data_IF_992788486243
#
_entry.id   IF_992788486243
#
_cell.length_a   1.000
_cell.length_b   1.000
_cell.length_c   1.000
_cell.angle_alpha   90.00
_cell.angle_beta   90.00
_cell.angle_gamma   90.00
#
_symmetry.space_group_name_H-M   'P 1'
#
loop_
_entity.id
_entity.type
_entity.pdbx_description
1 polymer ?
#
# COMPACT_ATOMS: atom_id res chain seq x y z
N UNK A 1 -66.21 16.41 4.54
CA UNK A 1 -65.38 15.22 4.87
C UNK A 1 -64.51 14.93 4.95
N UNK A 2 -63.83 14.49 6.47
CA UNK A 2 -62.88 13.86 6.57
C UNK A 2 -61.07 14.52 6.12
N UNK A 3 -60.22 15.26 6.99
CA UNK A 3 -60.70 15.72 8.59
C UNK A 3 -59.58 16.48 9.35
N UNK A 4 -59.40 17.08 10.12
CA UNK A 4 -58.63 18.39 11.07
C UNK A 4 -57.80 17.67 12.15
N UNK A 5 -56.68 17.67 12.09
CA UNK A 5 -56.76 18.36 13.28
C UNK A 5 -55.12 18.63 13.90
N UNK A 6 -54.34 19.87 14.13
CA UNK A 6 -53.28 19.97 15.12
C UNK A 6 -53.33 19.67 16.19
N UNK A 7 -51.76 19.55 16.48
CA UNK A 7 -51.17 19.06 17.92
C UNK A 7 -52.33 19.70 19.25
N UNK A 8 -52.60 18.68 20.54
CA UNK A 8 -52.41 19.45 22.01
C UNK A 8 -51.64 18.96 22.91
N UNK A 9 -50.95 19.42 23.47
CA UNK A 9 -50.36 18.82 24.98
C UNK A 9 -50.73 18.54 25.92
N UNK A 10 -50.11 17.30 26.55
CA UNK A 10 -50.37 17.21 28.02
C UNK A 10 -49.79 16.26 28.74
N UNK A 11 -48.27 16.91 29.34
CA UNK A 11 -48.16 16.80 30.80
C UNK A 11 -48.29 15.26 31.50
N UNK A 12 -47.55 14.94 32.02
CA UNK A 12 -46.86 14.11 33.37
C UNK A 12 -47.19 12.64 33.66
N UNK A 13 -46.18 11.93 33.42
CA UNK A 13 -46.14 11.15 35.26
C UNK A 13 -44.25 10.77 35.39
N UNK A 14 -44.53 11.65 36.09
CA UNK A 14 -42.92 11.25 37.40
C UNK A 14 -43.03 9.49 37.51
N UNK A 15 -42.20 8.93 36.93
CA UNK A 15 -41.85 7.45 36.95
C UNK A 15 -40.67 7.34 37.39
N UNK A 16 -40.65 7.13 38.64
CA UNK A 16 -39.18 6.25 39.52
C UNK A 16 -38.30 5.94 39.03
N UNK A 17 -37.20 6.38 38.90
CA UNK A 17 -35.75 6.07 39.16
C UNK A 17 -35.20 4.85 40.04
N UNK A 18 -35.91 3.40 39.61
CA UNK A 18 -35.17 2.39 40.45
C UNK A 18 -34.09 2.40 39.75
N UNK A 19 -32.80 1.39 40.55
CA UNK A 19 -31.32 1.88 40.06
C UNK A 19 -31.59 1.13 39.15
N UNK A 20 -31.09 0.70 37.92
CA UNK A 20 -30.40 0.37 36.87
C UNK A 20 -29.36 -0.58 37.27
N UNK A 21 -29.58 -1.54 37.80
CA UNK A 21 -28.56 -2.51 37.82
C UNK A 21 -29.08 -3.70 36.61
N UNK A 22 -28.50 -3.48 35.60
CA UNK A 22 -28.26 -3.73 34.61
C UNK A 22 -27.32 -4.26 34.14
N UNK A 23 -26.98 -5.85 34.14
CA UNK A 23 -25.78 -6.55 34.05
C UNK A 23 -25.11 -6.54 32.31
N UNK A 24 -24.41 -5.23 32.23
CA UNK A 24 -23.74 -5.19 31.23
C UNK A 24 -22.86 -5.81 30.36
N UNK A 25 -23.08 -7.13 30.25
CA UNK A 25 -22.73 -8.31 29.24
C UNK A 25 -21.70 -7.71 28.31
N UNK A 26 -20.37 -7.72 28.60
CA UNK A 26 -19.40 -7.18 27.72
C UNK A 26 -19.61 -8.01 26.41
N UNK A 27 -19.54 -7.53 25.69
CA UNK A 27 -19.42 -7.93 24.17
C UNK A 27 -17.87 -8.45 23.83
N UNK A 28 -17.87 -9.69 23.33
CA UNK A 28 -16.39 -10.54 23.61
C UNK A 28 -15.88 -9.89 22.07
N UNK A 29 -14.80 -9.59 22.15
CA UNK A 29 -13.76 -8.61 21.20
C UNK A 29 -13.48 -9.90 20.05
N UNK A 30 -13.70 -9.13 19.14
CA UNK A 30 -13.69 -9.62 17.49
C UNK A 30 -12.36 -10.35 17.25
N UNK A 31 -12.00 -11.88 17.11
CA UNK A 31 -10.44 -12.51 16.89
C UNK A 31 -9.82 -11.68 16.06
N UNK A 32 -10.53 -10.88 14.87
CA UNK A 32 -9.82 -10.23 14.14
C UNK A 32 -9.00 -8.60 14.19
N UNK A 33 -9.91 -7.83 15.13
CA UNK A 33 -9.49 -7.42 15.67
C UNK A 33 -8.66 -7.00 16.93
N UNK A 34 -8.42 -8.38 17.34
CA UNK A 34 -6.80 -8.40 18.28
C UNK A 34 -6.27 -8.82 17.57
N UNK A 35 -6.38 -9.61 16.67
CA UNK A 35 -4.95 -10.00 15.64
C UNK A 35 -4.84 -8.79 15.03
N UNK A 36 -5.70 -7.65 13.91
CA UNK A 36 -5.04 -6.53 13.56
C UNK A 36 -4.30 -5.75 14.62
N UNK A 37 -5.32 -5.85 15.38
CA UNK A 37 -4.02 -4.35 16.45
C UNK A 37 -2.46 -5.27 16.78
N UNK A 38 -2.37 -6.13 16.93
CA UNK A 38 -1.05 -6.70 16.83
C UNK A 38 -0.26 -6.85 15.29
N UNK A 39 -0.66 -7.01 14.68
CA UNK A 39 -0.05 -6.83 13.09
C UNK A 39 0.24 -4.94 13.32
N UNK A 40 -0.94 -4.61 13.48
CA UNK A 40 -0.52 -2.85 13.33
C UNK A 40 0.23 -2.23 14.29
N UNK A 41 1.10 -2.88 15.70
CA UNK A 41 1.51 -3.01 16.46
C UNK A 41 2.96 -3.30 15.97
N UNK A 42 2.91 -4.32 15.43
CA UNK A 42 4.70 -4.45 14.31
C UNK A 42 4.50 -3.99 13.26
N UNK A 43 3.79 -3.72 12.10
CA UNK A 43 3.99 -2.58 11.22
C UNK A 43 4.57 -1.30 12.04
N UNK A 44 3.66 -0.50 13.05
CA UNK A 44 4.35 0.57 14.00
C UNK A 44 5.83 0.55 14.01
N UNK A 45 6.05 -0.43 14.97
CA UNK A 45 7.34 -0.73 15.17
C UNK A 45 8.25 -0.98 14.10
N UNK A 46 8.21 -1.21 13.10
CA UNK A 46 8.77 -1.25 12.04
C UNK A 46 9.10 0.11 11.27
N UNK A 47 8.08 1.24 11.20
CA UNK A 47 7.33 2.24 10.90
C UNK A 47 8.73 2.96 11.69
N UNK A 48 8.82 3.17 13.17
CA UNK A 48 9.10 4.16 14.00
C UNK A 48 10.65 3.25 13.54
N UNK A 49 11.20 1.99 13.67
CA UNK A 49 12.78 1.99 13.29
C UNK A 49 13.02 2.69 11.83
N UNK A 50 12.74 2.29 11.17
CA UNK A 50 12.76 2.70 9.54
C UNK A 50 12.68 4.15 9.98
N UNK A 51 11.95 4.84 10.36
CA UNK A 51 12.72 6.51 10.34
C UNK A 51 13.57 6.37 11.62
N UNK A 52 14.04 5.97 12.68
CA UNK A 52 14.82 6.23 13.32
C UNK A 52 16.10 6.04 12.77
N UNK A 53 16.31 4.61 12.36
CA UNK A 53 17.27 4.58 11.17
C UNK A 53 17.68 5.20 10.31
N UNK A 54 16.81 5.90 9.44
CA UNK A 54 16.87 7.26 8.07
C UNK A 54 17.76 8.60 9.08
N UNK A 55 17.55 8.75 10.22
CA UNK A 55 18.17 9.65 10.77
C UNK A 55 19.91 9.68 10.94
N UNK A 56 20.07 8.49 11.30
CA UNK A 56 21.80 7.86 11.39
C UNK A 56 22.44 7.62 9.66
N UNK A 57 21.45 7.85 8.77
CA UNK A 57 22.05 7.63 7.37
C UNK A 57 23.46 8.50 7.18
N UNK A 58 23.57 9.05 8.09
CA UNK A 58 24.73 10.21 7.29
C UNK A 58 26.08 9.93 8.89
N UNK A 59 25.70 9.26 9.57
CA UNK A 59 26.31 8.12 10.49
C UNK A 59 27.79 7.07 10.14
N UNK A 60 28.72 6.84 10.28
CA UNK A 60 29.80 5.88 10.28
C UNK A 60 28.89 4.59 10.05
N UNK A 61 29.10 3.74 8.69
CA UNK A 61 28.28 2.36 8.56
C UNK A 61 29.20 1.46 9.68
N UNK A 62 28.46 1.13 10.32
CA UNK A 62 28.64 -0.40 11.02
C UNK A 62 28.98 0.24 13.05
N UNK A 63 28.42 1.49 13.26
CA UNK A 63 27.95 1.86 14.56
C UNK A 63 26.93 1.55 15.37
N UNK A 64 26.04 1.61 14.70
CA UNK A 64 24.73 0.96 14.63
C UNK A 64 24.45 -0.19 14.83
N UNK A 65 24.98 -1.16 13.74
CA UNK A 65 25.00 -2.52 14.08
C UNK A 65 25.30 -3.47 15.23
N UNK A 66 25.96 -3.18 15.98
CA UNK A 66 26.40 -3.66 17.65
C UNK A 66 24.84 -3.11 18.61
N UNK A 67 24.79 -2.18 18.17
CA UNK A 67 23.28 -1.40 19.47
C UNK A 67 22.19 -1.68 18.38
N UNK A 68 21.76 -2.28 17.18
CA UNK A 68 20.68 -1.90 16.86
C UNK A 68 19.69 -2.97 17.61
N UNK A 69 20.26 -4.00 18.34
CA UNK A 69 18.94 -4.42 19.34
C UNK A 69 18.52 -3.56 20.32
N UNK A 70 19.46 -3.23 21.20
CA UNK A 70 19.47 -2.34 22.38
C UNK A 70 18.35 -1.43 21.82
N UNK A 71 18.74 -0.52 20.67
CA UNK A 71 18.12 0.51 20.20
C UNK A 71 16.57 0.39 20.15
N UNK A 72 16.31 -0.95 19.30
CA UNK A 72 15.04 -1.74 19.18
C UNK A 72 14.44 -1.71 19.99
N UNK A 73 14.85 -2.56 21.18
CA UNK A 73 14.01 -3.07 21.92
C UNK A 73 13.83 -2.00 23.46
N UNK A 74 14.89 -0.70 23.52
CA UNK A 74 14.44 0.56 23.81
C UNK A 74 13.64 1.66 23.41
N UNK A 75 13.45 1.69 22.02
CA UNK A 75 12.23 1.59 21.53
C UNK A 75 10.95 1.65 21.86
N UNK A 76 10.88 0.17 21.37
CA UNK A 76 9.91 -0.29 22.01
C UNK A 76 9.53 -0.15 23.02
N UNK A 77 10.29 -0.42 24.15
CA UNK A 77 9.95 0.17 25.59
C UNK A 77 9.73 1.41 25.84
N UNK A 78 10.14 2.12 24.97
CA UNK A 78 9.98 3.60 25.64
C UNK A 78 8.15 3.70 24.62
N UNK A 79 7.55 3.46 23.67
CA UNK A 79 6.31 3.35 23.02
C UNK A 79 5.69 2.35 23.96
N UNK A 80 5.93 1.21 24.56
CA UNK A 80 5.16 1.07 26.09
C UNK A 80 4.92 1.57 26.92
N UNK A 81 6.13 2.51 27.48
CA UNK A 81 5.77 3.51 28.79
C UNK A 81 5.01 4.52 28.62
N UNK A 82 4.78 4.70 26.85
CA UNK A 82 4.05 6.50 26.99
C UNK A 82 2.61 5.82 26.60
N UNK A 83 2.65 4.08 25.82
CA UNK A 83 0.89 3.79 25.84
C UNK A 83 0.26 2.98 26.89
N UNK A 84 1.51 2.17 27.49
CA UNK A 84 0.86 1.12 28.50
C UNK A 84 0.15 1.25 29.38
N UNK A 85 1.33 2.68 30.16
CA UNK A 85 1.07 3.06 31.13
C UNK A 85 -0.13 4.41 31.47
N UNK A 86 -0.10 4.54 30.32
CA UNK A 86 -1.34 5.52 30.51
C UNK A 86 -2.54 5.01 30.05
N UNK A 87 -2.65 4.74 29.04
CA UNK A 87 -4.04 3.92 28.23
C UNK A 87 -4.65 2.61 28.70
N UNK A 88 -3.56 2.15 29.24
CA UNK A 88 -3.15 0.24 29.25
C UNK A 88 -3.78 -0.43 27.87
N UNK A 89 -3.34 0.34 27.26
CA UNK A 89 -3.42 -0.56 25.91
C UNK A 89 -2.40 -0.55 24.92
N UNK A 90 -1.90 -1.07 24.02
CA UNK A 90 -1.13 -1.00 22.96
C UNK A 90 -1.11 0.18 22.16
N UNK A 91 -0.74 0.59 20.68
CA UNK A 91 -0.71 1.57 20.33
C UNK A 91 -1.78 1.08 19.75
N UNK A 92 -1.92 -0.29 18.53
CA UNK A 92 -2.60 -0.94 17.73
C UNK A 92 -3.73 -0.92 18.66
N UNK A 93 -4.10 -1.36 19.68
CA UNK A 93 -5.56 -1.92 20.63
C UNK A 93 -5.96 -0.15 20.43
N UNK A 94 -4.96 1.04 20.67
CA UNK A 94 -5.69 2.02 21.16
C UNK A 94 -6.36 2.81 19.61
N UNK A 95 -5.86 2.19 18.59
CA UNK A 95 -6.40 2.83 17.45
C UNK A 95 -7.73 1.79 16.98
N UNK A 96 -7.88 0.66 17.50
CA UNK A 96 -8.80 0.15 17.08
C UNK A 96 -10.13 0.35 18.02
N UNK A 97 -9.76 1.20 19.21
CA UNK A 97 -10.57 1.24 20.23
C UNK A 97 -10.50 -0.13 21.49
N UNK A 98 -9.73 -0.84 21.12
CA UNK A 98 -9.43 -1.64 22.28
C UNK A 98 -8.31 -1.43 23.53
N UNK A 99 -8.75 -2.30 24.45
CA UNK A 99 -7.83 -2.19 25.59
C UNK A 99 -7.46 -3.60 26.73
N UNK A 100 -6.26 -3.49 27.49
CA UNK A 100 -6.10 -4.32 28.11
C UNK A 100 -7.34 -4.49 29.53
N UNK A 101 -7.58 -5.26 29.64
CA UNK A 101 -8.59 -5.61 31.35
C UNK A 101 -7.55 -6.67 31.77
N UNK A 102 -7.76 -7.20 33.12
CA UNK A 102 -7.20 -8.12 33.74
C UNK A 102 -8.46 -8.97 34.09
N UNK A 103 -8.10 -10.47 33.51
CA UNK A 103 -8.63 -11.54 33.88
C UNK A 103 -8.37 -12.19 35.22
N UNK A 104 -7.20 -12.09 35.96
CA UNK A 104 -7.07 -12.48 37.19
C UNK A 104 -8.08 -12.09 38.16
N UNK A 105 -8.49 -10.63 37.91
CA UNK A 105 -9.97 -9.80 39.01
C UNK A 105 -11.40 -10.98 37.97
N UNK A 106 -11.90 -11.98 39.29
CA UNK A 106 -13.01 -12.02 38.96
C UNK A 106 -14.17 -10.90 38.77
N UNK A 107 -14.04 -10.23 39.25
CA UNK A 107 -14.99 -8.72 39.35
C UNK A 107 -15.54 -8.21 37.84
N UNK A 108 -17.12 -8.14 38.01
CA UNK A 108 -17.49 -7.87 36.78
C UNK A 108 -17.18 -6.31 36.39
N UNK A 109 -16.52 -5.72 37.13
CA UNK A 109 -16.32 -3.86 36.74
C UNK A 109 -14.85 -4.09 36.11
N UNK A 110 -14.86 -3.30 35.21
CA UNK A 110 -13.57 -2.68 34.66
C UNK A 110 -12.31 -2.99 35.58
N UNK A 111 -11.30 -3.48 35.38
CA UNK A 111 -10.25 -3.09 36.15
C UNK A 111 -8.60 -3.05 35.73
N UNK A 112 -7.67 -1.72 35.44
CA UNK A 112 -7.16 -1.86 34.66
C UNK A 112 -5.66 -2.39 35.32
N UNK A 113 -4.57 -2.80 34.42
CA UNK A 113 -3.43 -3.89 34.92
C UNK A 113 -2.72 -3.04 35.80
N UNK A 114 -2.15 -3.99 36.57
CA UNK A 114 -1.39 -4.10 37.96
C UNK A 114 0.06 -3.78 37.37
N UNK A 115 1.09 -2.69 37.91
CA UNK A 115 2.40 -2.79 37.61
C UNK A 115 3.25 -3.87 37.28
N UNK A 116 3.21 -4.56 37.88
CA UNK A 116 3.78 -6.46 37.74
C UNK A 116 3.11 -6.79 36.65
N UNK A 117 2.06 -6.89 36.53
CA UNK A 117 1.08 -7.26 35.02
C UNK A 117 1.62 -6.35 34.01
N UNK A 118 1.62 -5.18 33.81
CA UNK A 118 2.49 -4.51 32.93
C UNK A 118 3.79 -4.61 32.81
N UNK A 119 4.60 -4.45 33.68
CA UNK A 119 6.05 -5.13 33.64
C UNK A 119 5.79 -6.56 33.40
N UNK A 120 5.52 -7.49 33.60
CA UNK A 120 5.77 -9.07 33.08
C UNK A 120 5.51 -9.05 31.52
N UNK A 121 3.94 -8.10 31.34
CA UNK A 121 3.63 -8.30 29.79
C UNK A 121 5.41 -7.73 28.95
N UNK A 122 5.72 -6.38 29.78
CA UNK A 122 6.59 -6.19 28.51
C UNK A 122 7.98 -6.76 28.51
N UNK A 123 8.46 -7.13 29.68
CA UNK A 123 9.55 -8.09 29.73
C UNK A 123 9.21 -9.40 28.92
N UNK A 124 7.91 -10.27 29.19
CA UNK A 124 7.92 -11.17 28.19
C UNK A 124 7.66 -11.20 26.60
N UNK A 125 7.41 -9.61 26.01
CA UNK A 125 6.93 -9.56 24.82
C UNK A 125 8.48 -9.19 24.12
N UNK A 126 9.26 -7.86 24.61
CA UNK A 126 10.33 -7.67 24.38
C UNK A 126 11.73 -8.49 24.77
N UNK A 127 11.65 -8.93 25.83
CA UNK A 127 12.79 -9.79 26.43
C UNK A 127 13.24 -11.21 25.15
N UNK A 128 11.92 -12.18 25.02
CA UNK A 128 12.52 -12.87 23.77
C UNK A 128 12.57 -12.66 22.55
N UNK A 129 12.30 -11.36 22.02
CA UNK A 129 12.82 -10.54 20.60
C UNK A 129 13.80 -10.04 20.62
N UNK A 130 14.34 -9.48 22.12
CA UNK A 130 15.91 -8.97 22.22
C UNK A 130 16.89 -10.42 22.47
N UNK A 131 16.64 -11.34 23.41
CA UNK A 131 17.19 -12.27 23.73
C UNK A 131 17.44 -13.19 22.13
N UNK A 132 16.75 -13.30 21.10
CA UNK A 132 17.01 -14.24 19.78
C UNK A 132 17.67 -13.29 19.06
N UNK A 133 17.48 -11.86 18.75
CA UNK A 133 18.82 -11.27 17.83
C UNK A 133 19.85 -11.07 18.70
N UNK A 134 19.56 -10.91 20.14
CA UNK A 134 21.37 -10.89 20.86
C UNK A 134 21.83 -12.20 21.29
N UNK A 135 21.59 -13.43 20.64
CA UNK A 135 21.24 -14.86 21.12
C UNK A 135 22.74 -15.06 20.67
N UNK A 136 23.19 -14.60 19.43
CA UNK A 136 24.28 -15.18 18.67
C UNK A 136 25.27 -14.59 19.08
N UNK A 137 25.03 -13.17 19.61
CA UNK A 137 26.68 -11.80 20.10
C UNK A 137 26.83 -12.54 21.60
N UNK A 138 25.68 -13.06 22.31
CA UNK A 138 25.84 -13.90 23.70
C UNK A 138 26.36 -15.02 23.82
N UNK A 139 26.19 -15.82 22.53
CA UNK A 139 27.15 -17.09 22.38
C UNK A 139 28.20 -16.85 22.03
N UNK A 140 28.55 -15.72 21.42
CA UNK A 140 30.15 -15.39 20.95
C UNK A 140 31.00 -14.92 22.04
N UNK A 141 29.87 -13.84 22.81
CA UNK A 141 30.72 -13.21 24.61
C UNK A 141 30.68 -14.21 25.17
N UNK A 142 30.31 -15.21 25.13
CA UNK A 142 30.28 -16.35 26.31
C UNK A 142 31.46 -17.14 26.05
N UNK A 143 32.05 -17.26 24.52
CA UNK A 143 33.31 -17.93 24.42
C UNK A 143 32.89 -18.87 24.23
N UNK A 144 31.94 -19.23 23.26
CA UNK A 144 31.40 -20.98 22.86
C UNK A 144 31.78 -20.98 21.42
N UNK A 145 32.60 -20.59 21.46
CA UNK A 145 33.28 -20.87 19.29
C UNK A 145 34.27 -21.88 19.31
N UNK A 146 34.06 -23.02 18.74
CA UNK A 146 35.14 -23.75 18.58
C UNK A 146 36.41 -23.41 17.66
N UNK A 147 36.74 -22.48 17.96
CA UNK A 147 37.51 -22.07 17.01
C UNK A 147 38.81 -21.66 17.53
N UNK A 148 39.11 -21.52 18.82
CA UNK A 148 40.20 -21.15 19.17
C UNK A 148 41.33 -21.97 19.77
N UNK A 149 42.48 -22.07 19.43
CA UNK A 149 43.52 -23.16 19.78
C UNK A 149 43.80 -23.06 21.53
N UNK A 150 43.69 -23.58 21.96
CA UNK A 150 44.45 -23.79 23.19
C UNK A 150 43.49 -23.36 25.04
N UNK A 151 42.68 -24.50 25.57
CA UNK A 151 42.79 -24.55 26.90
C UNK A 151 41.81 -25.18 27.38
N UNK A 152 41.37 -26.13 28.28
CA UNK A 152 40.41 -26.90 29.01
C UNK A 152 39.21 -27.57 28.31
N UNK A 153 39.30 -28.71 28.70
CA UNK A 153 38.38 -29.93 27.81
C UNK A 153 37.31 -30.19 29.07
N UNK A 154 37.00 -29.60 29.46
CA UNK A 154 35.75 -29.42 31.08
C UNK A 154 34.86 -28.63 30.32
N UNK A 155 35.14 -27.00 29.98
CA UNK A 155 34.35 -26.15 29.70
C UNK A 155 32.95 -26.70 28.33
N UNK A 156 33.80 -27.84 27.52
CA UNK A 156 33.17 -28.21 26.52
C UNK A 156 31.31 -28.98 26.67
N UNK A 157 31.23 -29.52 27.78
CA UNK A 157 30.28 -30.39 27.88
C UNK A 157 29.05 -29.27 28.61
N UNK A 158 29.64 -28.29 29.49
CA UNK A 158 28.56 -27.47 29.87
C UNK A 158 28.36 -26.48 28.64
N UNK A 159 28.92 -25.93 28.03
CA UNK A 159 28.69 -25.45 26.80
C UNK A 159 27.43 -25.86 26.25
N UNK A 160 28.06 -27.12 26.00
CA UNK A 160 26.95 -27.93 24.71
C UNK A 160 25.76 -28.38 25.26
N UNK A 161 25.66 -28.59 26.63
CA UNK A 161 24.40 -28.80 27.77
C UNK A 161 23.48 -27.21 27.56
N UNK A 162 24.25 -26.45 27.90
CA UNK A 162 23.72 -25.03 27.69
C UNK A 162 23.01 -24.90 26.69
N UNK A 163 23.59 -25.27 25.21
CA UNK A 163 23.28 -24.64 23.98
C UNK A 163 22.11 -25.53 23.76
N UNK A 164 21.88 -26.87 24.09
CA UNK A 164 20.89 -27.52 23.99
C UNK A 164 19.45 -27.30 24.93
N UNK A 165 19.98 -26.72 26.11
CA UNK A 165 19.04 -26.14 26.91
C UNK A 165 18.28 -25.19 26.13
N UNK A 166 19.11 -24.23 25.54
CA UNK A 166 18.55 -22.93 25.16
C UNK A 166 17.63 -23.01 23.87
N UNK A 167 17.88 -24.28 22.72
CA UNK A 167 17.58 -24.75 21.91
C UNK A 167 15.94 -25.56 22.39
N UNK A 168 16.09 -26.46 23.67
CA UNK A 168 15.06 -26.88 23.85
C UNK A 168 13.86 -26.08 25.01
N UNK A 169 14.27 -24.84 25.21
CA UNK A 169 13.52 -23.75 25.59
C UNK A 169 13.01 -23.20 24.62
N UNK A 170 13.99 -23.04 23.41
CA UNK A 170 13.06 -22.16 22.37
C UNK A 170 12.01 -23.39 21.86
N UNK A 171 12.19 -24.52 21.69
CA UNK A 171 11.48 -25.69 20.87
C UNK A 171 9.90 -25.74 21.70
N UNK A 172 10.34 -25.94 23.04
CA UNK A 172 9.13 -25.45 23.91
C UNK A 172 8.24 -23.82 24.19
N UNK A 173 8.99 -23.16 23.76
CA UNK A 173 8.15 -22.09 23.91
C UNK A 173 7.85 -21.64 22.64
N UNK A 174 8.18 -22.07 21.67
CA UNK A 174 7.28 -22.25 20.03
C UNK A 174 6.11 -22.99 20.23
N UNK A 175 6.29 -24.78 20.61
CA UNK A 175 5.19 -25.37 20.71
C UNK A 175 4.11 -24.58 21.82
N UNK A 176 4.71 -23.98 22.97
CA UNK A 176 3.67 -23.32 23.57
C UNK A 176 2.58 -22.45 22.87
N UNK A 177 3.54 -21.71 22.45
CA UNK A 177 2.98 -20.70 21.46
C UNK A 177 1.86 -21.00 20.60
N UNK A 178 2.38 -22.39 19.81
CA UNK A 178 1.41 -22.72 18.87
C UNK A 178 -0.04 -23.31 19.56
N UNK A 179 0.32 -23.61 20.25
CA UNK A 179 -0.72 -23.91 21.50
C UNK A 179 -1.76 -23.34 22.06
N UNK A 180 -1.39 -22.28 22.62
CA UNK A 180 -1.65 -20.83 22.59
C UNK A 180 -2.71 -20.15 21.42
N UNK A 181 -1.86 -20.25 20.26
CA UNK A 181 -2.84 -19.66 19.48
C UNK A 181 -3.77 -20.36 18.86
N UNK A 182 -3.56 -21.94 19.08
CA UNK A 182 -4.70 -23.03 18.35
C UNK A 182 -6.10 -23.07 19.28
N UNK A 183 -5.60 -22.59 20.63
CA UNK A 183 -6.56 -22.39 21.68
C UNK A 183 -7.40 -20.94 21.50
N UNK A 184 -6.61 -20.15 21.36
CA UNK A 184 -7.28 -18.49 21.05
C UNK A 184 -8.08 -18.75 19.21
N UNK A 185 -7.57 -19.36 18.35
CA UNK A 185 -9.28 -19.56 17.58
C UNK A 185 -9.98 -20.00 18.08
N UNK A 186 -10.21 -20.97 18.78
CA UNK A 186 -11.02 -21.53 19.75
C UNK A 186 -12.10 -21.07 20.72
N UNK A 187 -11.33 -20.38 21.36
CA UNK A 187 -11.87 -19.10 22.82
C UNK A 187 -12.27 -17.69 22.16
N UNK A 188 -11.08 -17.35 22.13
CA UNK A 188 -10.78 -15.72 21.43
C UNK A 188 -10.44 -15.04 22.13
N UNK A 189 -9.57 -15.49 23.29
CA UNK A 189 -9.66 -14.45 24.45
C UNK A 189 -8.31 -13.93 24.71
N UNK A 190 -6.97 -14.22 24.03
CA UNK A 190 -5.85 -14.24 24.49
C UNK A 190 -4.64 -14.44 23.01
N UNK A 191 -4.43 -13.71 22.39
CA UNK A 191 -4.06 -13.57 21.05
C UNK A 191 -2.23 -14.38 21.15
N UNK A 192 -1.77 -13.93 22.36
CA UNK A 192 -0.43 -14.20 22.28
C UNK A 192 0.17 -14.71 23.67
N UNK A 193 1.00 -15.79 23.73
CA UNK A 193 0.84 -16.45 24.92
C UNK A 193 1.10 -15.46 25.95
N UNK A 194 2.44 -14.54 25.83
CA UNK A 194 2.38 -13.82 26.82
C UNK A 194 1.51 -12.64 27.74
N UNK A 195 0.22 -12.66 27.05
CA UNK A 195 -0.83 -12.04 27.31
C UNK A 195 -1.40 -12.96 28.06
N UNK A 196 -1.59 -14.35 27.95
CA UNK A 196 -1.96 -15.44 28.68
C UNK A 196 -1.32 -15.75 29.91
N UNK A 197 0.03 -15.60 30.07
CA UNK A 197 0.67 -15.74 31.60
C UNK A 197 0.14 -14.32 31.97
N UNK A 198 0.26 -13.68 31.84
CA UNK A 198 -0.16 -11.63 32.46
C UNK A 198 -1.47 -11.71 32.80
N UNK A 199 -2.48 -12.37 32.09
CA UNK A 199 -4.23 -12.23 32.49
C UNK A 199 -4.25 -11.26 31.81
N UNK A 200 -3.86 -11.29 30.70
CA UNK A 200 -4.28 -9.67 30.00
C UNK A 200 -5.37 -10.02 29.13
N UNK A 201 -6.51 -9.64 28.64
CA UNK A 201 -7.79 -9.79 27.73
C UNK A 201 -7.86 -8.54 27.33
N UNK A 202 -7.76 -8.33 25.78
CA UNK A 202 -8.51 -7.38 24.82
C UNK A 202 -10.18 -6.92 24.83
N UNK A 203 -10.21 -6.16 25.56
CA UNK A 203 -11.51 -5.47 25.95
C UNK A 203 -12.07 -4.46 25.38
N UNK A 204 -13.19 -3.72 24.49
CA UNK A 204 -13.37 -2.58 23.82
C UNK A 204 -13.71 -1.42 25.04
N UNK A 205 -13.03 -0.69 24.94
CA UNK A 205 -12.45 0.87 25.49
C UNK A 205 -14.31 1.35 25.73
N UNK A 206 -15.36 1.43 24.74
CA UNK A 206 -16.63 1.94 24.75
C UNK A 206 -17.30 0.58 23.84
N UNK A 207 -18.52 0.46 24.73
CA UNK A 207 -19.67 -0.92 24.80
C UNK A 207 -20.56 -0.74 23.27
N UNK A 208 -20.51 0.17 22.80
CA UNK A 208 -21.39 1.04 21.87
C UNK A 208 -20.67 1.20 20.65
N UNK A 209 -19.28 0.69 19.97
CA UNK A 209 -18.78 1.17 18.48
C UNK A 209 -18.87 0.00 17.92
N UNK A 210 -19.95 -0.16 17.39
CA UNK A 210 -20.36 -0.78 15.63
C UNK A 210 -19.11 -0.23 14.85
N UNK A 211 -18.34 -1.50 14.31
CA UNK A 211 -16.40 -1.12 13.37
C UNK A 211 -17.73 -0.58 11.82
N UNK A 212 -17.02 0.73 11.78
CA UNK A 212 -17.47 1.59 11.03
C UNK A 212 -16.20 0.61 10.00
N UNK A 213 -16.25 -0.41 9.05
CA UNK A 213 -15.51 -0.74 8.10
C UNK A 213 -15.00 0.03 7.16
N UNK A 214 -14.21 0.98 7.25
CA UNK A 214 -13.61 1.91 6.58
C UNK A 214 -13.30 1.28 5.18
N UNK A 215 -13.96 1.31 3.93
CA UNK A 215 -14.23 0.48 2.72
C UNK A 215 -13.45 1.92 2.00
N UNK A 216 -13.44 3.02 2.41
CA UNK A 216 -13.40 3.79 1.14
C UNK A 216 -11.95 4.38 0.85
N UNK A 217 -11.15 3.70 1.05
CA UNK A 217 -9.35 3.68 0.54
C UNK A 217 -9.26 2.56 -0.30
N UNK A 218 -10.06 1.46 -0.16
CA UNK A 218 -9.67 0.56 -0.77
C UNK A 218 -10.83 0.25 -1.71
N UNK A 219 -12.26 0.97 -1.85
CA UNK A 219 -12.90 1.66 -2.82
C UNK A 219 -12.25 2.20 -4.11
N UNK A 220 -11.69 3.51 -2.95
CA UNK A 220 -11.39 4.33 -4.41
C UNK A 220 -10.08 3.97 -4.80
N UNK A 221 -9.04 2.72 -4.27
CA UNK A 221 -7.77 2.27 -4.92
C UNK A 221 -8.06 1.75 -6.21
N UNK A 222 -9.52 0.82 -5.75
CA UNK A 222 -9.78 -0.62 -6.72
C UNK A 222 -10.66 0.34 -7.50
N UNK A 223 -11.40 1.50 -7.72
CA UNK A 223 -11.71 2.62 -8.67
C UNK A 223 -10.80 2.78 -9.65
N UNK A 224 -9.65 3.38 -9.24
CA UNK A 224 -8.50 4.44 -9.69
C UNK A 224 -7.77 3.14 -10.61
N UNK A 225 -7.61 2.04 -10.23
CA UNK A 225 -6.58 0.81 -10.85
C UNK A 225 -7.96 0.53 -12.08
N UNK A 226 -9.24 -0.12 -11.97
CA UNK A 226 -10.38 -0.34 -12.74
C UNK A 226 -10.72 0.82 -14.31
N UNK A 227 -10.76 1.89 -13.21
CA UNK A 227 -10.34 2.93 -14.94
C UNK A 227 -8.91 3.49 -14.97
N UNK A 228 -7.85 3.36 -14.49
CA UNK A 228 -6.38 3.23 -15.48
C UNK A 228 -6.47 2.12 -16.56
N UNK A 229 -7.07 0.95 -15.90
CA UNK A 229 -6.93 -0.12 -16.93
C UNK A 229 -7.87 -0.08 -18.25
N UNK A 230 -9.31 0.86 -18.00
CA UNK A 230 -9.92 0.75 -19.13
C UNK A 230 -9.07 1.96 -19.82
N UNK A 231 -8.80 3.13 -19.28
CA UNK A 231 -8.36 4.28 -19.97
C UNK A 231 -7.10 3.24 -20.88
N UNK A 232 -6.32 2.65 -20.62
CA UNK A 232 -5.07 1.82 -21.25
C UNK A 232 -5.95 1.59 -22.63
N UNK A 233 -7.07 0.55 -22.17
CA UNK A 233 -7.37 -0.07 -23.57
C UNK A 233 -7.61 1.32 -24.37
N UNK A 234 -8.80 2.32 -23.75
CA UNK A 234 -9.10 3.59 -24.72
C UNK A 234 -8.27 4.06 -25.47
N UNK A 235 -7.04 4.30 -24.81
CA UNK A 235 -5.56 5.02 -25.43
C UNK A 235 -5.22 4.86 -26.95
N UNK A 236 -5.62 3.60 -27.22
CA UNK A 236 -5.18 3.05 -29.00
C UNK A 236 -6.49 3.72 -29.56
N UNK A 237 -7.74 3.38 -29.20
CA UNK A 237 -9.00 4.14 -29.82
C UNK A 237 -9.24 5.40 -30.33
N UNK A 238 -8.00 6.42 -29.30
CA UNK A 238 -8.60 7.59 -29.82
C UNK A 238 -7.17 8.41 -30.59
N UNK A 239 -7.94 8.07 -31.94
CA UNK A 239 -7.87 9.09 -33.06
C UNK A 239 -6.90 10.44 -32.52
N UNK A 240 -5.21 10.24 -31.74
CA UNK A 240 -4.70 11.38 -31.37
C UNK A 240 -4.03 12.34 -32.32
N UNK A 241 -4.55 12.00 -33.64
CA UNK A 241 -4.35 13.50 -34.45
C UNK A 241 -5.46 14.48 -35.02
N UNK A 242 -6.29 13.28 -35.02
CA UNK A 242 -7.80 14.07 -34.65
C UNK A 242 -8.10 15.23 -33.28
N UNK A 243 -7.52 14.66 -32.22
CA UNK A 243 -7.87 15.39 -31.52
C UNK A 243 -6.86 16.83 -31.17
N UNK A 244 -6.16 15.91 -31.48
CA UNK A 244 -4.35 16.86 -32.06
C UNK A 244 -5.28 18.19 -32.72
N UNK A 245 -5.67 18.09 -33.76
CA UNK A 245 -6.28 19.15 -34.55
C UNK A 245 -7.42 20.10 -34.19
N UNK A 246 -8.63 19.46 -33.50
CA UNK A 246 -9.26 20.10 -32.84
C UNK A 246 -9.07 20.18 -31.11
N UNK A 247 -8.38 20.02 -31.10
CA UNK A 247 -7.95 20.58 -29.71
C UNK A 247 -7.03 21.87 -30.05
N UNK A 248 -6.16 22.20 -31.09
CA UNK A 248 -5.36 23.22 -31.45
C UNK A 248 -6.13 24.00 -32.50
N UNK A 249 -6.93 23.95 -32.92
CA UNK A 249 -8.08 24.66 -33.99
C UNK A 249 -8.74 25.33 -32.25
N UNK A 250 -9.23 24.80 -31.79
CA UNK A 250 -10.13 25.27 -30.45
C UNK A 250 -8.94 26.44 -29.55
N UNK A 251 -7.88 25.85 -29.23
CA UNK A 251 -7.13 26.49 -28.13
C UNK A 251 -6.27 28.09 -29.10
N UNK A 252 -5.88 27.98 -30.21
CA UNK A 252 -4.95 28.37 -30.74
C UNK A 252 -6.01 29.46 -32.10
N UNK A 253 -7.61 28.91 -32.02
CA UNK A 253 -8.37 29.80 -32.92
C UNK A 253 -8.06 29.84 -34.30
N UNK A 254 -9.34 29.06 -35.18
CA UNK A 254 -9.28 29.07 -36.28
C UNK A 254 -9.22 29.79 -36.87
N UNK A 255 -8.02 29.85 -37.70
CA UNK A 255 -7.41 30.64 -38.61
C UNK A 255 -8.23 30.20 -39.85
N UNK A 256 -9.33 30.86 -40.38
CA UNK A 256 -9.60 30.35 -41.76
C UNK A 256 -8.70 30.57 -42.80
N UNK A 257 -8.52 29.37 -43.27
CA UNK A 257 -8.23 28.87 -44.81
C UNK A 257 -8.84 29.56 -45.29
N UNK A 258 -9.22 31.13 -46.00
CA UNK A 258 -9.75 31.52 -46.98
C UNK A 258 -8.77 32.26 -48.24
N UNK A 259 -9.05 31.52 -49.71
CA UNK A 259 -8.21 32.08 -50.76
C UNK A 259 -7.14 31.49 -50.83
N UNK A 260 -7.05 30.48 -51.96
CA UNK A 260 -7.70 30.76 -52.95
C UNK A 260 -7.33 29.70 -54.22
N UNK A 261 -8.68 29.25 -55.19
CA UNK A 261 -8.11 28.42 -56.31
C UNK A 261 -7.63 28.99 -57.28
N UNK A 262 -6.47 28.95 -57.31
CA UNK A 262 -5.32 29.39 -58.09
C UNK A 262 -4.40 28.25 -58.66
N UNK A 263 -4.74 28.27 -60.32
CA UNK A 263 -4.16 27.08 -61.05
C UNK A 263 -2.93 27.08 -60.91
N UNK A 264 -1.94 26.23 -60.73
CA UNK A 264 -0.47 26.09 -60.97
C UNK A 264 -0.39 24.97 -61.20
N UNK A 265 -0.14 24.55 -62.69
CA UNK A 265 -0.99 23.01 -63.29
C UNK A 265 1.28 22.50 -63.27
N UNK A 266 2.47 23.40 -63.28
CA UNK A 266 3.91 22.70 -63.48
C UNK A 266 4.40 23.06 -61.89
N UNK A 267 4.26 22.99 -60.70
CA UNK A 267 4.95 22.93 -59.66
C UNK A 267 4.75 21.67 -58.53
N UNK A 268 3.84 21.10 -58.59
CA UNK A 268 3.58 19.70 -57.65
C UNK A 268 4.35 18.64 -57.29
N UNK A 269 5.35 18.52 -58.07
CA UNK A 269 6.25 17.65 -58.23
C UNK A 269 7.26 17.55 -57.93
N UNK A 270 7.44 18.71 -57.02
CA UNK A 270 8.90 19.51 -56.11
C UNK A 270 9.69 18.32 -54.83
N UNK A 271 8.10 18.14 -54.27
CA UNK A 271 8.56 17.82 -52.73
C UNK A 271 7.47 16.73 -52.16
N UNK A 272 8.06 16.10 -51.38
CA UNK A 272 7.12 15.18 -51.09
C UNK A 272 6.25 15.46 -49.41
N UNK A 273 4.64 15.49 -49.53
CA UNK A 273 4.00 16.15 -48.68
C UNK A 273 3.51 15.93 -47.60
N UNK A 274 4.34 14.93 -47.23
CA UNK A 274 4.90 14.35 -46.03
C UNK A 274 6.42 14.86 -45.21
N UNK A 275 6.95 14.41 -45.66
CA UNK A 275 8.29 14.89 -45.56
C UNK A 275 8.91 15.65 -45.39
N UNK A 276 8.59 16.75 -46.74
CA UNK A 276 9.52 18.20 -47.46
C UNK A 276 10.05 17.88 -48.17
N UNK A 277 10.91 16.44 -48.41
CA UNK A 277 11.79 16.20 -49.62
C UNK A 277 11.79 15.89 -50.82
N UNK A 278 12.97 15.84 -52.13
CA UNK A 278 12.67 15.63 -53.22
C UNK A 278 11.94 13.98 -53.14
N UNK A 279 10.76 13.37 -53.67
CA UNK A 279 10.21 12.33 -53.80
C UNK A 279 11.00 11.22 -53.90
N UNK A 280 11.13 10.33 -53.12
CA UNK A 280 12.07 8.78 -53.15
C UNK A 280 10.60 8.45 -54.03
N UNK A 281 11.02 7.61 -55.55
CA UNK A 281 10.11 6.92 -55.66
C UNK A 281 8.37 7.55 -55.61
N UNK A 282 8.12 8.51 -56.48
CA UNK A 282 7.11 9.52 -56.27
C UNK A 282 5.79 8.49 -56.26
N UNK A 283 4.68 8.57 -55.75
CA UNK A 283 3.01 8.07 -55.50
C UNK A 283 2.20 8.87 -55.01
N UNK A 284 1.21 8.92 -56.26
CA UNK A 284 0.09 9.76 -55.90
C UNK A 284 -1.05 8.82 -55.19
N UNK A 285 -2.02 9.15 -54.72
CA UNK A 285 -2.99 8.21 -53.88
C UNK A 285 -4.60 8.73 -54.12
N UNK A 286 -4.95 8.83 -55.72
CA UNK A 286 -6.03 9.22 -56.00
C UNK A 286 -6.38 11.02 -56.53
N UNK A 287 -5.03 11.62 -55.69
CA UNK A 287 -5.01 13.42 -55.73
C UNK A 287 -4.14 13.44 -56.50
N UNK A 288 -3.90 15.11 -56.87
CA UNK A 288 -2.47 15.74 -57.15
C UNK A 288 -1.07 15.87 -56.56
N UNK A 289 -1.86 15.78 -55.15
CA UNK A 289 -0.60 15.61 -54.66
C UNK A 289 0.63 14.35 -54.62
N UNK A 290 2.26 14.53 -54.64
CA UNK A 290 2.80 13.57 -54.20
C UNK A 290 3.43 13.20 -53.50
N UNK A 291 4.25 12.11 -53.03
CA UNK A 291 4.80 11.83 -51.59
C UNK A 291 5.47 10.49 -52.03
N UNK A 292 6.76 10.19 -51.38
CA UNK A 292 7.30 9.05 -51.21
C UNK A 292 7.01 7.46 -51.32
N UNK A 293 7.28 6.95 -51.71
CA UNK A 293 6.52 5.42 -51.24
C UNK A 293 6.50 5.19 -50.14
N UNK A 294 7.89 4.88 -49.59
CA UNK A 294 7.76 5.17 -47.82
C UNK A 294 7.11 5.44 -46.93
N UNK A 295 7.06 6.99 -47.60
CA UNK A 295 6.56 8.26 -46.60
C UNK A 295 4.69 7.29 -46.75
N UNK A 296 4.34 7.40 -47.82
CA UNK A 296 2.47 7.28 -48.24
C UNK A 296 2.08 5.87 -47.88
N UNK A 297 3.34 4.40 -47.57
CA UNK A 297 2.71 3.38 -47.41
C UNK A 297 2.99 2.91 -45.87
N UNK A 298 3.97 4.22 -44.88
CA UNK A 298 3.74 3.65 -43.46
C UNK A 298 2.30 5.47 -43.85
N UNK A 299 2.41 6.25 -43.38
CA UNK A 299 1.03 6.30 -43.53
C UNK A 299 -0.51 5.98 -43.85
N UNK A 300 -0.46 5.08 -44.49
CA UNK A 300 -1.75 4.01 -45.09
C UNK A 300 -1.60 2.82 -43.58
N UNK A 301 -0.29 2.35 -43.37
CA UNK A 301 -0.46 1.38 -42.08
C UNK A 301 -0.83 1.51 -40.88
N UNK A 302 -0.37 3.16 -40.49
CA UNK A 302 -0.74 3.89 -39.17
C UNK A 302 -2.08 4.37 -39.34
N UNK A 303 -2.40 4.94 -40.43
CA UNK A 303 -4.66 5.40 -40.69
C UNK A 303 -4.82 4.28 -41.14
N UNK A 304 -5.46 3.73 -40.07
CA UNK A 304 -6.76 2.87 -40.96
C UNK A 304 -7.94 3.57 -42.04
N UNK A 305 -7.93 5.03 -41.71
CA UNK A 305 -8.67 6.21 -42.66
C UNK A 305 -7.62 6.50 -43.93
N UNK A 306 -7.55 5.72 -45.05
CA UNK A 306 -6.78 6.26 -46.13
C UNK A 306 -7.50 7.50 -46.59
N UNK A 307 -6.58 8.67 -46.20
CA UNK A 307 -6.83 10.16 -46.62
C UNK A 307 -5.88 10.62 -46.69
N UNK A 308 -5.50 11.78 -48.14
CA UNK A 308 -5.03 12.39 -48.31
C UNK A 308 -4.22 13.47 -47.00
N UNK A 309 -3.54 13.36 -46.32
CA UNK A 309 -2.80 14.22 -45.88
C UNK A 309 -3.01 15.96 -45.58
N UNK A 310 -3.23 16.28 -47.10
CA UNK A 310 -2.95 17.44 -47.69
C UNK A 310 -4.33 18.16 -47.84
N UNK A 311 -5.14 17.33 -48.72
CA UNK A 311 -6.37 17.48 -49.36
C UNK A 311 -7.51 16.87 -48.64
N UNK A 312 -7.23 15.72 -47.54
CA UNK A 312 -8.42 15.29 -47.10
C UNK A 312 -9.21 14.11 -48.01
N UNK A 313 -8.93 14.21 -49.55
CA UNK A 313 -9.66 13.22 -50.20
C UNK A 313 -9.43 11.54 -49.87
N UNK A 314 -10.38 10.69 -50.33
CA UNK A 314 -10.20 9.53 -49.91
C UNK A 314 -9.41 9.08 -51.19
N UNK A 315 -8.09 8.17 -50.36
CA UNK A 315 -7.35 7.94 -50.96
C UNK A 315 -7.10 6.61 -51.14
N UNK A 316 -6.69 6.53 -52.63
CA UNK A 316 -6.68 4.70 -53.46
C UNK A 316 -5.68 3.96 -53.24
N UNK A 317 -5.72 3.05 -53.94
CA UNK A 317 -4.03 2.54 -54.00
C UNK A 317 -2.92 3.10 -53.82
N UNK A 318 -2.00 3.21 -53.39
CA UNK A 318 -0.42 4.30 -54.50
C UNK A 318 -0.52 3.70 -55.39
N UNK A 319 -0.36 4.86 -56.40
CA UNK A 319 -0.28 4.70 -57.93
C UNK A 319 1.63 4.99 -58.10
N UNK A 320 2.08 4.55 -58.83
CA UNK A 320 3.62 5.17 -59.19
C UNK A 320 2.96 6.73 -59.92
N UNK A 321 3.82 7.47 -60.24
CA UNK A 321 3.94 8.75 -60.70
C UNK A 321 4.78 8.82 -61.90
N UNK A 322 4.37 8.54 -62.91
CA UNK A 322 5.39 8.66 -64.33
C UNK A 322 5.82 10.11 -64.63
N UNK A 323 7.16 10.17 -63.99
CA UNK A 323 7.82 11.38 -64.60
C UNK A 323 8.15 11.27 -65.70
N UNK A 324 8.16 11.89 -66.91
CA UNK A 324 8.95 12.51 -68.07
C UNK A 324 9.60 13.66 -67.84
N UNK A 325 11.01 12.95 -67.81
CA UNK A 325 12.49 13.96 -67.39
C UNK A 325 12.68 14.57 -68.96
N UNK A 326 11.97 15.94 -69.16
CA UNK A 326 12.68 16.35 -70.44
C UNK A 326 13.69 17.42 -70.12
N UNK A 327 14.64 15.97 -70.19
CA UNK A 327 15.95 16.86 -70.43
C UNK A 327 16.29 17.97 -71.24
N UNK A 328 15.97 19.21 -70.93
CA UNK A 328 16.00 20.35 -71.68
C UNK A 328 18.18 20.80 -71.80
N UNK A 329 18.55 20.33 -72.57
CA UNK A 329 20.19 20.32 -73.03
C UNK A 329 20.48 21.89 -72.55
N UNK A 330 20.93 22.55 -72.08
CA UNK A 330 21.77 23.78 -72.47
C UNK A 330 23.11 23.80 -73.31
N UNK A 331 22.30 24.79 -74.34
CA UNK A 331 23.35 25.07 -75.32
C UNK A 331 23.82 26.42 -74.75
#
# INVERSE_FOLDING_TARGET
MAGLVSEENQKGTAGRSGPETGDELQTPVLRISQLDALELDSALEQLVWTQFSQCFQNCRPGLLTPLEPELRALLQLLLWRFTLFSSSATVGQSLLSLHYNNTFSSSPRYRPLSRRQKLGLALLTAGPCWLKERSHSLLLCLGLNTGGPVSERDSGLLQKGLRSCLNLISCIAQLASLINFLVFLRKGCHPVLAERIVGAQAVFTKPNVVRDITYQYMNRELLWHGFAEFLIFLLPLINTRKLKATVYSIVFGGGSADGEGGRDVHGVWKECGLCGEWPTMPHTVGCQHVFCYYCIKSHIIADACLTCPKCGAEAGQPEPVKIEVEMTGRQ
#
